data_IF_601526590149
#
_entry.id   IF_601526590149
#
_cell.length_a   1.000
_cell.length_b   1.000
_cell.length_c   1.000
_cell.angle_alpha   90.00
_cell.angle_beta   90.00
_cell.angle_gamma   90.00
#
_symmetry.space_group_name_H-M   'P 1'
#
loop_
_entity.id
_entity.type
_entity.pdbx_description
1 polymer ?
#
# COMPACT_ATOMS: atom_id res chain seq x y z
N UNK A 1 -1.74 19.17 6.92
CA UNK A 1 -1.96 17.35 7.24
C UNK A 1 -2.31 16.08 6.43
N UNK A 2 -1.45 15.83 5.69
CA UNK A 2 -1.95 14.30 4.78
C UNK A 2 -2.69 13.17 5.56
N UNK A 3 -3.80 13.06 5.88
CA UNK A 3 -4.45 11.94 6.09
C UNK A 3 -4.70 10.93 4.84
N UNK A 4 -3.81 10.07 4.72
CA UNK A 4 -3.52 9.62 3.63
C UNK A 4 -3.90 8.06 4.27
N UNK A 5 -5.21 7.58 3.60
CA UNK A 5 -6.18 6.98 3.57
C UNK A 5 -5.58 5.30 2.36
N UNK A 6 -4.44 5.94 1.62
CA UNK A 6 -3.46 5.74 0.77
C UNK A 6 -2.21 5.95 0.83
N UNK A 7 -1.10 4.85 0.05
CA UNK A 7 -0.03 5.35 0.32
C UNK A 7 0.21 5.00 -1.39
N UNK A 8 1.41 5.11 -2.22
CA UNK A 8 2.00 5.13 -2.52
C UNK A 8 3.98 4.09 -2.58
N UNK A 9 3.83 3.31 -3.40
CA UNK A 9 5.17 2.61 -2.84
C UNK A 9 6.26 3.31 -4.00
N UNK A 10 7.37 3.35 -3.76
CA UNK A 10 9.08 4.07 -4.01
C UNK A 10 8.28 3.69 -5.24
N UNK A 11 8.39 3.93 -6.42
CA UNK A 11 8.38 3.79 -7.83
C UNK A 11 6.59 3.96 -8.66
N UNK A 12 5.86 4.10 -8.10
CA UNK A 12 4.92 4.66 -7.98
C UNK A 12 3.54 3.88 -8.97
N UNK A 13 4.38 2.45 -9.25
CA UNK A 13 3.61 1.38 -9.65
C UNK A 13 2.49 0.43 -8.61
N UNK A 14 2.99 0.57 -7.26
CA UNK A 14 1.76 0.11 -6.76
C UNK A 14 1.41 0.90 -5.38
N UNK A 15 0.19 0.49 -5.40
CA UNK A 15 -0.56 1.80 -4.19
C UNK A 15 -1.03 0.71 -3.14
N UNK A 16 -1.14 0.86 -1.91
CA UNK A 16 -2.01 0.90 -0.57
C UNK A 16 -2.74 1.08 -0.62
N UNK A 17 -4.22 0.72 -0.03
CA UNK A 17 -5.23 1.27 0.62
C UNK A 17 -5.74 1.07 1.59
N UNK A 18 -6.19 1.34 2.67
CA UNK A 18 -6.24 0.84 3.51
C UNK A 18 -7.93 0.74 3.52
N UNK A 19 -9.15 -0.39 4.38
CA UNK A 19 -9.98 -0.81 3.57
C UNK A 19 -10.94 -0.76 5.38
N UNK A 20 -12.60 -0.21 5.15
CA UNK A 20 -13.01 -0.37 6.97
C UNK A 20 -13.49 -1.69 7.53
N UNK A 21 -13.07 -2.59 6.55
CA UNK A 21 -13.55 -4.25 7.23
C UNK A 21 -11.98 -4.57 7.59
N UNK A 22 -10.95 -3.59 8.19
CA UNK A 22 -9.62 -3.71 8.92
C UNK A 22 -8.76 -4.41 8.16
N UNK A 23 -8.71 -4.38 6.42
CA UNK A 23 -7.88 -4.63 5.65
C UNK A 23 -7.12 -3.52 5.28
N UNK A 24 -5.75 -4.50 4.54
CA UNK A 24 -4.73 -2.92 3.28
C UNK A 24 -4.85 -4.12 2.09
N UNK A 25 -5.28 -3.45 0.88
CA UNK A 25 -5.44 -3.62 -0.12
C UNK A 25 -4.03 -3.10 -0.70
N UNK A 26 -3.20 -4.13 -1.83
CA UNK A 26 -2.30 -3.26 -2.59
C UNK A 26 -2.57 -3.85 -3.50
N UNK A 27 -2.60 -2.85 -4.14
CA UNK A 27 -2.93 -2.65 -6.13
C UNK A 27 -1.84 -2.66 -6.90
N UNK A 28 -2.15 -3.17 -8.18
CA UNK A 28 -0.46 -2.84 -9.05
C UNK A 28 -1.22 -2.13 -10.22
N UNK A 29 -0.95 -0.86 -10.48
CA UNK A 29 -1.40 -0.39 -11.26
C UNK A 29 -0.80 -0.50 -12.56
N UNK A 30 -1.79 -0.16 -13.93
CA UNK A 30 -1.40 -0.25 -15.20
C UNK A 30 -1.30 1.10 -16.28
N UNK A 31 0.20 1.27 -15.57
CA UNK A 31 0.58 2.71 -15.96
C UNK A 31 1.08 2.49 -17.53
N UNK A 32 1.54 1.32 -18.30
CA UNK A 32 1.98 1.34 -19.63
C UNK A 32 0.74 1.65 -20.23
N UNK A 33 1.04 3.38 -20.60
CA UNK A 33 0.54 4.14 -21.68
C UNK A 33 0.40 5.57 -21.24
N UNK A 34 1.11 5.99 -19.82
CA UNK A 34 0.51 6.93 -19.50
C UNK A 34 -0.64 7.57 -19.57
N UNK A 35 -1.03 7.84 -17.81
CA UNK A 35 -2.32 9.01 -17.82
C UNK A 35 -2.33 9.84 -18.94
N UNK A 36 -2.32 9.48 -20.08
CA UNK A 36 -2.80 10.85 -20.88
C UNK A 36 -4.07 11.75 -20.74
N UNK A 37 -3.75 12.90 -20.45
CA UNK A 37 -4.97 13.71 -20.23
C UNK A 37 -6.20 13.36 -20.00
N UNK A 38 -6.06 12.76 -18.00
CA UNK A 38 -6.79 13.14 -17.26
C UNK A 38 -7.45 11.62 -17.11
N UNK A 39 -7.59 11.08 -18.32
CA UNK A 39 -7.68 9.11 -18.15
C UNK A 39 -7.19 8.55 -16.83
N UNK A 40 -8.70 7.98 -15.90
CA UNK A 40 -7.40 6.92 -14.85
C UNK A 40 -6.94 6.39 -15.21
N UNK A 41 -5.94 5.68 -14.48
CA UNK A 41 -5.10 4.39 -14.42
C UNK A 41 -5.68 3.16 -13.67
N UNK A 42 -6.33 2.02 -14.40
CA UNK A 42 -6.35 0.90 -13.76
C UNK A 42 -5.52 -0.03 -12.74
N UNK A 43 -5.84 -0.48 -12.02
CA UNK A 43 -5.27 -1.21 -11.04
C UNK A 43 -6.03 -2.65 -11.38
N UNK A 44 -5.03 -3.48 -10.30
CA UNK A 44 -5.21 -5.35 -10.12
C UNK A 44 -4.52 -5.18 -8.61
N UNK A 45 -5.92 -6.10 -8.14
CA UNK A 45 -5.24 -6.16 -6.63
C UNK A 45 -4.55 -7.55 -6.49
N UNK A 46 -3.03 -7.31 -6.22
CA UNK A 46 -2.64 -8.25 -6.00
C UNK A 46 -2.03 -8.83 -4.87
N UNK A 47 -2.60 -8.23 -3.82
CA UNK A 47 -2.39 -8.58 -2.17
C UNK A 47 -3.27 -8.53 -1.24
N UNK A 48 -3.41 -8.55 -0.06
CA UNK A 48 -4.03 -8.28 0.80
C UNK A 48 -3.12 -8.60 2.51
N UNK A 49 -3.04 -7.76 3.07
CA UNK A 49 -3.00 -7.48 4.97
C UNK A 49 -4.19 -7.74 5.56
N UNK A 50 -4.30 -8.59 6.39
CA UNK A 50 -5.33 -9.04 7.40
C UNK A 50 -5.07 -9.49 8.32
N UNK A 51 -5.89 -9.51 9.51
CA UNK A 51 -5.61 -9.46 10.75
C UNK A 51 -5.54 -8.67 11.96
N UNK A 52 -5.83 -7.33 11.34
CA UNK A 52 -5.65 -6.43 12.18
C UNK A 52 -6.97 -6.19 13.16
N UNK A 53 -6.46 -6.06 14.69
CA UNK A 53 -7.73 -6.57 15.34
C UNK A 53 -8.19 -5.40 16.06
N UNK A 54 -8.23 -3.83 15.15
CA UNK A 54 -8.64 -2.66 15.02
C UNK A 54 -8.52 -2.10 14.08
N UNK A 55 -9.24 -1.05 13.78
CA UNK A 55 -9.12 -0.25 12.45
C UNK A 55 -7.83 0.43 12.10
N UNK A 56 -7.12 0.15 10.86
CA UNK A 56 -5.80 0.80 10.35
C UNK A 56 -6.15 1.89 10.09
N UNK A 57 -5.54 3.01 10.55
CA UNK A 57 -5.43 4.43 10.63
C UNK A 57 -4.72 4.88 9.50
N UNK A 58 -3.41 4.72 9.59
CA UNK A 58 -2.51 5.08 8.74
C UNK A 58 -1.55 4.43 7.97
N UNK A 59 -1.17 4.61 7.21
CA UNK A 59 0.19 3.96 6.03
C UNK A 59 1.25 4.41 5.68
N UNK A 60 2.02 4.03 5.74
CA UNK A 60 3.45 4.79 5.29
C UNK A 60 4.55 3.34 4.19
N UNK A 61 4.76 3.71 3.19
CA UNK A 61 5.85 2.98 2.52
C UNK A 61 7.05 3.60 3.00
N UNK A 62 8.42 3.10 3.23
CA UNK A 62 10.09 3.17 3.46
C UNK A 62 10.36 3.53 1.99
N UNK A 63 11.24 4.20 1.46
CA UNK A 63 11.98 4.63 0.16
C UNK A 63 12.56 3.05 0.27
N UNK A 64 12.87 2.93 -1.04
CA UNK A 64 14.11 1.92 -1.54
C UNK A 64 15.03 2.14 -0.91
N UNK A 65 15.40 0.89 -0.22
CA UNK A 65 17.07 0.32 0.72
C UNK A 65 17.77 0.22 0.01
N UNK A 66 19.53 0.09 0.67
CA UNK A 66 20.49 -0.51 0.07
C UNK A 66 20.00 -1.26 -0.89
N UNK A 67 19.47 -2.77 -0.17
CA UNK A 67 19.41 -3.87 -0.69
C UNK A 67 17.83 -4.08 -2.08
N UNK A 68 17.55 -2.76 -2.41
CA UNK A 68 16.01 -2.75 -2.96
C UNK A 68 15.23 -3.48 -2.07
N UNK A 69 15.12 -3.56 -0.95
CA UNK A 69 13.86 -3.54 -0.15
C UNK A 69 13.22 -2.71 0.43
N UNK A 70 11.77 -2.48 0.33
CA UNK A 70 11.07 -1.33 1.39
C UNK A 70 9.96 -2.37 1.89
N UNK A 71 9.42 -1.05 2.88
CA UNK A 71 8.87 -1.79 3.61
C UNK A 71 7.73 -0.75 3.75
N UNK A 72 6.21 -1.66 4.22
CA UNK A 72 4.94 -0.99 4.08
C UNK A 72 4.64 -0.88 5.97
N UNK A 73 4.59 -0.16 6.47
CA UNK A 73 4.17 0.15 7.94
C UNK A 73 2.74 0.79 7.95
N UNK A 74 2.20 -0.14 9.26
CA UNK A 74 0.60 -0.24 9.03
C UNK A 74 0.41 0.03 10.49
N UNK A 75 -0.30 1.15 10.77
CA UNK A 75 -1.01 1.66 11.97
C UNK A 75 -2.10 1.63 13.07
N UNK A 76 -2.25 1.08 13.71
CA UNK A 76 -4.11 1.08 14.13
C UNK A 76 -4.58 1.92 14.90
N UNK A 77 -5.87 1.89 15.15
CA UNK A 77 -6.21 2.92 16.38
C UNK A 77 -5.84 1.95 17.33
N UNK A 78 -5.86 0.39 17.83
CA UNK A 78 -4.99 0.05 19.20
C UNK A 78 -4.21 0.17 19.85
N UNK A 79 -3.26 1.06 18.87
CA UNK A 79 -1.87 1.21 19.30
C UNK A 79 -0.62 -0.05 18.81
N UNK A 80 -1.52 -0.77 17.82
CA UNK A 80 -0.37 -1.72 17.14
C UNK A 80 0.16 -0.97 15.58
N UNK A 81 1.10 -1.93 15.58
CA UNK A 81 2.33 -1.75 14.14
C UNK A 81 2.68 -2.90 13.53
N UNK A 82 2.35 -3.46 12.59
CA UNK A 82 2.94 -3.89 11.43
C UNK A 82 3.86 -3.68 10.33
N UNK A 83 4.72 -4.41 9.93
CA UNK A 83 5.18 -3.89 8.91
C UNK A 83 6.07 -5.54 8.03
N UNK A 84 5.24 -4.98 6.84
CA UNK A 84 5.62 -5.94 5.56
C UNK A 84 6.40 -5.61 4.40
N UNK A 85 7.11 -6.72 4.37
CA UNK A 85 8.24 -6.60 3.21
C UNK A 85 7.14 -6.76 2.01
N UNK A 86 7.72 -5.85 1.25
CA UNK A 86 7.11 -5.47 -0.01
C UNK A 86 6.83 -6.54 -1.09
N UNK A 87 8.19 -7.36 -0.95
CA UNK A 87 7.95 -7.90 -2.22
C UNK A 87 7.08 -9.28 -1.24
N UNK A 88 6.56 -10.06 -0.57
CA UNK A 88 6.13 -10.89 0.06
C UNK A 88 4.86 -10.45 0.19
N UNK A 89 4.33 -9.05 -0.16
CA UNK A 89 2.55 -8.31 -0.52
C UNK A 89 2.61 -8.59 -1.35
N UNK A 90 3.07 -9.05 -2.40
CA UNK A 90 2.74 -8.90 -3.98
C UNK A 90 2.98 -10.41 -4.52
N UNK A 91 3.85 -11.18 -3.90
CA UNK A 91 3.81 -13.06 -4.37
C UNK A 91 2.77 -13.44 -3.99
N UNK A 92 1.81 -13.35 -3.34
CA UNK A 92 0.56 -13.71 -3.09
C UNK A 92 -0.71 -13.39 -3.71
#
# INVERSE_FOLDING_TARGET
MQLGRLAFAPGGEVLAVLAPDKTVRIWRLNTAGGARGGEGVRGQLVGRAEGFNSLVWSLAWSPVGPSGTSYLAVGTVDSTLALYDCRALMAG
#
